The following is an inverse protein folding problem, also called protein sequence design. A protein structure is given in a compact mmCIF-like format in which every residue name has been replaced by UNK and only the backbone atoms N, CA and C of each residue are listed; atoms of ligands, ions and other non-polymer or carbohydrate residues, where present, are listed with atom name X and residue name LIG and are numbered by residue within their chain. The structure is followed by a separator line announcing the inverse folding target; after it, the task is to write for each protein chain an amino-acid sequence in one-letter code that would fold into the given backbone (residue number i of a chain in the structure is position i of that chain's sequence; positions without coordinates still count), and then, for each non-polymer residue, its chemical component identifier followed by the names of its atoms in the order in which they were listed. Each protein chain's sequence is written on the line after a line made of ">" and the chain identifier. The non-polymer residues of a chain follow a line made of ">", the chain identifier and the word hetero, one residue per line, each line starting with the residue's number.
data_IF_460787943677
#
_entry.id   IF_460787943677
#
_cell.length_a   1.000
_cell.length_b   1.000
_cell.length_c   1.000
_cell.angle_alpha   90.00
_cell.angle_beta   90.00
_cell.angle_gamma   90.00
#
_symmetry.space_group_name_H-M   'P 1'
#
loop_
_entity.id
_entity.type
_entity.pdbx_description
1 polymer ?
#
# COMPACT_ATOMS: atom_id res chain seq x y z
N UNK A 1 -11.85 -16.08 0.59
CA UNK A 1 -11.82 -17.13 1.62
C UNK A 1 -10.77 -17.83 2.15
N UNK A 2 -11.09 -18.20 3.25
CA UNK A 2 -9.88 -18.63 4.06
C UNK A 2 -10.28 -20.35 4.02
N UNK A 3 -9.37 -21.19 3.77
CA UNK A 3 -9.13 -22.40 3.77
C UNK A 3 -8.20 -23.39 4.93
N UNK A 4 -8.29 -24.35 5.43
CA UNK A 4 -8.12 -25.23 6.27
C UNK A 4 -6.83 -25.68 5.65
N UNK A 5 -5.40 -24.95 6.06
CA UNK A 5 -4.21 -25.78 5.12
C UNK A 5 -4.35 -27.40 5.43
N UNK A 6 -4.67 -27.62 6.40
CA UNK A 6 -4.71 -29.76 6.81
C UNK A 6 -5.88 -30.47 6.03
N UNK A 7 -6.84 -29.86 6.26
CA UNK A 7 -8.32 -30.23 5.17
C UNK A 7 -8.57 -29.80 4.15
N UNK A 8 -8.12 -28.60 3.99
CA UNK A 8 -8.78 -28.22 2.67
C UNK A 8 -10.11 -27.65 2.78
N UNK A 9 -10.92 -27.25 3.92
CA UNK A 9 -12.39 -27.37 3.87
C UNK A 9 -12.40 -25.21 4.48
N UNK A 10 -13.28 -24.67 3.62
CA UNK A 10 -13.65 -23.38 4.41
C UNK A 10 -13.56 -23.39 5.50
N UNK A 11 -12.87 -22.82 6.11
CA UNK A 11 -13.23 -21.70 7.94
C UNK A 11 -13.95 -20.83 7.70
N UNK A 12 -13.82 -19.65 6.75
CA UNK A 12 -14.93 -18.67 6.37
C UNK A 12 -14.59 -17.95 5.32
N UNK A 13 -15.42 -17.30 4.64
CA UNK A 13 -16.05 -16.55 3.53
C UNK A 13 -16.25 -14.95 3.60
N UNK A 14 -15.58 -14.03 3.46
CA UNK A 14 -16.33 -12.78 3.28
C UNK A 14 -16.09 -11.94 1.74
N UNK A 15 -17.21 -10.83 2.01
CA UNK A 15 -17.35 -10.64 0.59
C UNK A 15 -17.13 -8.95 0.71
N UNK A 16 -16.32 -8.25 0.28
CA UNK A 16 -16.44 -6.62 0.65
C UNK A 16 -16.31 -5.71 -0.49
N UNK A 17 -16.84 -4.41 -0.56
CA UNK A 17 -16.95 -4.23 -2.09
C UNK A 17 -18.54 -3.19 -1.59
N UNK A 18 -18.71 -2.51 -2.81
CA UNK A 18 -19.81 -1.86 -2.93
C UNK A 18 -20.78 -2.91 -3.40
N UNK A 19 -22.25 -2.39 -2.94
CA UNK A 19 -23.39 -3.29 -3.42
C UNK A 19 -24.27 -3.01 -4.48
N UNK A 20 -24.20 -2.05 -5.18
CA UNK A 20 -24.60 -1.41 -6.46
C UNK A 20 -24.47 -0.59 -7.09
N UNK A 21 -22.85 -0.16 -7.13
CA UNK A 21 -22.51 0.68 -8.51
C UNK A 21 -21.40 -0.32 -9.49
N UNK A 22 -21.55 -0.76 -10.38
CA UNK A 22 -21.11 -1.24 -11.25
C UNK A 22 -19.25 -0.38 -11.88
N UNK A 23 -19.45 0.72 -11.42
CA UNK A 23 -18.66 1.85 -11.85
C UNK A 23 -17.25 1.56 -11.02
N UNK A 24 -17.79 1.46 -9.64
CA UNK A 24 -17.02 1.78 -9.06
C UNK A 24 -15.62 0.39 -8.71
N UNK A 25 -14.51 0.61 -8.88
CA UNK A 25 -13.43 -0.31 -8.84
C UNK A 25 -13.79 -0.77 -6.93
N UNK A 26 -13.36 -1.97 -6.89
CA UNK A 26 -13.48 -2.88 -5.43
C UNK A 26 -11.99 -3.87 -6.06
N UNK A 27 -10.86 -3.58 -6.30
CA UNK A 27 -10.08 -5.32 -6.95
C UNK A 27 -9.11 -4.95 -5.60
N UNK A 28 -9.64 -6.17 -5.59
CA UNK A 28 -8.26 -7.04 -4.28
C UNK A 28 -7.28 -6.75 -4.91
N UNK A 29 -5.93 -6.11 -4.50
CA UNK A 29 -4.61 -5.86 -5.17
C UNK A 29 -3.87 -6.67 -4.33
N UNK A 30 -3.61 -7.39 -3.00
CA UNK A 30 -2.27 -8.11 -2.31
C UNK A 30 -3.77 -8.90 -1.14
N UNK A 31 -2.96 -9.82 -0.55
CA UNK A 31 -3.32 -10.57 0.88
C UNK A 31 -1.91 -10.69 1.32
N UNK A 32 -2.05 -10.60 2.92
CA UNK A 32 -1.01 -11.33 3.86
C UNK A 32 -1.38 -11.90 5.19
N UNK A 33 -0.78 -12.21 5.92
CA UNK A 33 -1.24 -12.88 7.50
C UNK A 33 -0.37 -12.32 8.42
N UNK A 34 -0.15 -12.16 9.39
CA UNK A 34 0.44 -12.30 10.63
C UNK A 34 0.51 -13.20 11.16
N UNK A 35 2.01 -13.41 11.99
CA UNK A 35 2.38 -14.45 12.80
C UNK A 35 1.04 -15.27 13.84
N UNK A 36 0.20 -14.63 14.19
CA UNK A 36 -1.16 -14.90 14.71
C UNK A 36 -2.37 -15.69 13.77
N UNK A 37 -2.41 -15.56 12.55
CA UNK A 37 -3.15 -16.34 11.20
C UNK A 37 -3.73 -14.70 10.96
N UNK A 38 -4.25 -13.54 11.57
CA UNK A 38 -4.97 -12.14 11.26
C UNK A 38 -4.64 -12.29 9.66
N UNK A 39 -5.26 -11.92 8.68
CA UNK A 39 -5.35 -11.83 7.58
C UNK A 39 -5.46 -10.02 7.26
N UNK A 40 -4.62 -9.81 6.59
CA UNK A 40 -4.84 -7.95 6.12
C UNK A 40 -5.02 -8.44 4.37
N UNK A 41 -5.97 -7.62 4.02
CA UNK A 41 -6.14 -7.52 2.75
C UNK A 41 -6.27 -6.08 2.55
N UNK A 42 -5.39 -5.58 0.92
CA UNK A 42 -5.42 -4.03 0.56
C UNK A 42 -6.41 -4.59 -0.91
N UNK A 43 -7.48 -3.19 -1.02
CA UNK A 43 -7.90 -3.14 -2.67
C UNK A 43 -7.78 -1.36 -2.50
N UNK A 44 -8.27 -1.24 -3.90
CA UNK A 44 -8.36 0.01 -4.15
C UNK A 44 -9.71 0.76 -4.99
N UNK A 45 -10.30 1.45 -4.71
CA UNK A 45 -11.60 2.14 -4.76
C UNK A 45 -11.81 3.48 -5.08
N UNK A 46 -13.09 3.74 -5.69
CA UNK A 46 -12.98 5.26 -5.95
C UNK A 46 -15.11 5.56 -5.60
N UNK A 47 -14.65 6.78 -5.25
CA UNK A 47 -16.33 7.26 -4.74
C UNK A 47 -16.45 8.36 -6.02
N UNK A 48 -17.59 8.38 -6.32
CA UNK A 48 -18.07 8.87 -7.31
C UNK A 48 -19.17 9.83 -6.72
N UNK A 49 -18.83 11.13 -7.53
CA UNK A 49 -19.56 12.31 -7.05
C UNK A 49 -21.22 12.24 -6.80
N UNK A 50 -22.04 12.51 -5.99
CA UNK A 50 -23.59 11.78 -5.42
C UNK A 50 -23.57 10.46 -5.04
N UNK A 51 -22.92 9.56 -5.18
CA UNK A 51 -22.54 8.49 -4.31
C UNK A 51 -22.94 8.34 -3.11
N UNK A 52 -24.11 7.77 -2.63
CA UNK A 52 -24.43 7.69 -1.43
C UNK A 52 -23.94 6.46 -0.49
N UNK A 53 -23.75 5.69 -1.03
CA UNK A 53 -23.01 4.02 -1.14
C UNK A 53 -21.84 3.68 -0.94
N UNK A 54 -21.65 3.89 0.75
CA UNK A 54 -20.13 3.84 0.77
C UNK A 54 -19.26 2.63 1.04
N UNK A 55 -17.99 1.82 1.12
CA UNK A 55 -17.75 0.49 0.75
C UNK A 55 -18.02 -0.02 2.39
N UNK A 56 -18.41 -1.60 2.08
CA UNK A 56 -18.62 -1.86 3.29
C UNK A 56 -17.82 -2.93 3.28
N UNK A 57 -16.82 -2.50 4.62
CA UNK A 57 -15.73 -3.82 4.88
C UNK A 57 -16.47 -5.20 5.80
N UNK A 58 -17.37 -5.42 5.78
CA UNK A 58 -18.27 -6.34 6.06
C UNK A 58 -19.72 -6.34 6.37
N UNK A 59 -20.38 -7.08 5.66
CA UNK A 59 -22.27 -7.50 5.30
C UNK A 59 -22.32 -7.61 6.74
N UNK A 60 -21.43 -8.45 7.56
CA UNK A 60 -22.12 -8.98 8.80
C UNK A 60 -21.94 -8.13 10.51
N UNK A 61 -21.42 -7.24 9.90
CA UNK A 61 -21.03 -6.13 11.43
C UNK A 61 -21.72 -4.67 10.69
N UNK A 62 -22.62 -4.77 11.26
CA UNK A 62 -23.46 -3.19 11.37
C UNK A 62 -22.87 -2.22 11.53
N UNK A 63 -21.67 -1.94 11.99
CA UNK A 63 -21.32 -1.10 12.73
C UNK A 63 -19.70 -0.77 11.71
N UNK A 64 -20.14 -1.57 11.08
CA UNK A 64 -17.88 -1.27 10.28
C UNK A 64 -18.46 0.38 9.55
N UNK A 65 -16.85 1.35 9.70
CA UNK A 65 -16.79 2.29 9.24
C UNK A 65 -17.20 2.21 7.82
N UNK A 66 -17.98 3.26 6.98
CA UNK A 66 -18.40 3.33 5.82
C UNK A 66 -17.24 4.61 5.42
N UNK A 67 -16.36 4.00 4.41
CA UNK A 67 -15.22 4.53 3.60
C UNK A 67 -15.73 5.18 2.67
N UNK A 68 -15.51 6.74 2.35
CA UNK A 68 -15.65 7.38 1.19
C UNK A 68 -13.85 7.28 0.60
N UNK A 69 -13.59 7.84 -0.61
CA UNK A 69 -12.46 8.70 -1.21
C UNK A 69 -12.41 10.13 -0.79
N UNK A 70 -11.49 10.31 -0.78
CA UNK A 70 -11.57 11.80 -0.76
C UNK A 70 -11.36 12.29 -1.91
N UNK A 71 -10.39 11.56 -2.70
CA UNK A 71 -10.72 11.97 -4.30
C UNK A 71 -10.76 11.12 -5.85
N UNK A 72 -9.97 10.55 -6.25
CA UNK A 72 -9.93 9.27 -7.54
C UNK A 72 -10.27 7.85 -6.57
N UNK A 73 -8.85 7.15 -6.80
CA UNK A 73 -8.91 5.90 -6.20
C UNK A 73 -8.34 6.12 -5.17
N UNK A 74 -8.89 5.65 -3.68
CA UNK A 74 -7.83 5.43 -2.55
C UNK A 74 -7.71 4.39 -1.95
N UNK A 75 -6.81 3.88 -1.47
CA UNK A 75 -6.38 2.61 -0.68
C UNK A 75 -7.54 1.94 0.47
N UNK A 76 -7.94 0.81 0.75
CA UNK A 76 -8.67 0.32 1.71
C UNK A 76 -7.64 -0.68 2.33
N UNK A 77 -7.38 -0.86 3.53
CA UNK A 77 -6.94 -1.75 3.99
C UNK A 77 -7.81 -2.38 5.03
N UNK A 78 -7.89 -4.09 5.45
CA UNK A 78 -8.79 -4.59 5.82
C UNK A 78 -8.05 -5.42 7.06
N UNK A 79 -8.47 -5.24 7.98
CA UNK A 79 -7.35 -6.82 8.92
C UNK A 79 -8.83 -7.28 9.12
N UNK A 80 -8.75 -8.86 9.44
CA UNK A 80 -9.57 -9.42 9.94
C UNK A 80 -9.12 -10.37 11.41
N UNK A 81 -9.48 -10.90 11.41
CA UNK A 81 -9.49 -12.35 12.66
C UNK A 81 -8.88 -13.18 12.08
N UNK A 82 -7.85 -14.19 12.16
CA UNK A 82 -7.28 -15.41 11.80
C UNK A 82 -9.16 -16.75 11.89
N UNK A 83 -8.80 -16.37 13.05
CA UNK A 83 -9.70 -17.67 13.64
C UNK A 83 -11.33 -17.60 13.02
N UNK A 84 -11.99 -16.98 13.46
CA UNK A 84 -13.35 -16.84 12.87
C UNK A 84 -13.68 -15.57 11.58
N UNK A 85 -12.79 -15.23 11.16
CA UNK A 85 -13.27 -13.78 10.00
C UNK A 85 -13.38 -12.72 10.26
N UNK A 86 -13.43 -12.40 11.50
CA UNK A 86 -14.66 -11.26 12.30
C UNK A 86 -13.56 -9.96 11.73
N UNK A 87 -14.67 -8.86 11.53
CA UNK A 87 -13.45 -7.67 11.26
C UNK A 87 -13.06 -7.09 12.66
N UNK A 88 -11.50 -6.86 12.18
CA UNK A 88 -10.81 -5.65 13.61
C UNK A 88 -10.94 -4.64 13.22
N UNK A 89 -10.52 -4.51 12.00
CA UNK A 89 -10.30 -2.94 11.59
C UNK A 89 -10.78 -2.82 10.04
N UNK A 90 -11.27 -1.72 9.30
CA UNK A 90 -10.84 -1.39 7.95
C UNK A 90 -11.10 0.31 7.64
N UNK A 91 -9.96 0.53 6.97
CA UNK A 91 -9.35 1.89 7.07
C UNK A 91 -9.19 2.30 5.66
N UNK A 92 -9.65 3.57 5.12
CA UNK A 92 -9.06 4.21 4.05
C UNK A 92 -7.99 5.17 3.74
N UNK A 93 -7.23 4.68 3.33
CA UNK A 93 -5.61 5.87 2.89
C UNK A 93 -5.79 6.54 1.54
N UNK A 94 -5.83 7.74 1.24
CA UNK A 94 -5.98 8.99 0.49
C UNK A 94 -5.74 10.02 0.26
N UNK A 95 -5.87 10.48 -0.50
CA UNK A 95 -5.80 12.21 -0.91
C UNK A 95 -6.59 12.80 -1.93
N UNK A 96 -6.66 13.82 -2.92
CA UNK A 96 -7.36 14.26 -3.78
C UNK A 96 -7.29 13.90 -4.77
N UNK A 97 -6.23 12.78 -5.19
CA UNK A 97 -5.78 12.17 -6.62
C UNK A 97 -6.00 10.97 -5.87
N UNK A 98 -5.11 9.68 -7.25
CA UNK A 98 -5.28 8.51 -7.09
C UNK A 98 -4.40 8.12 -6.41
N UNK A 99 -4.18 6.66 -5.39
CA UNK A 99 -3.59 6.49 -4.73
C UNK A 99 -3.89 4.37 -5.01
N UNK A 100 -2.87 4.24 -5.83
CA UNK A 100 -2.55 2.66 -5.87
C UNK A 100 -1.35 1.87 -4.80
N UNK A 101 -2.54 1.02 -4.74
CA UNK A 101 -1.15 -0.06 -3.53
C UNK A 101 -1.17 -1.49 -4.50
N UNK A 102 -0.08 -2.03 -4.49
CA UNK A 102 0.00 -3.28 -5.74
C UNK A 102 1.11 -4.10 -4.31
N UNK A 103 1.25 -3.80 -3.58
CA UNK A 103 1.60 -5.04 -2.66
C UNK A 103 1.76 -4.51 -0.75
N UNK A 104 1.75 -5.51 -0.62
CA UNK A 104 1.52 -5.84 1.24
C UNK A 104 2.60 -7.39 1.80
N UNK A 105 3.33 -6.66 3.18
CA UNK A 105 3.88 -7.25 3.84
C UNK A 105 3.79 -7.08 5.33
N UNK A 106 3.70 -8.12 5.67
CA UNK A 106 3.38 -7.63 7.44
C UNK A 106 4.29 -8.28 8.63
N UNK A 107 4.74 -7.15 9.40
CA UNK A 107 6.18 -7.73 10.17
C UNK A 107 5.70 -8.84 11.60
N UNK A 108 6.36 -9.01 11.98
CA UNK A 108 6.42 -10.26 13.11
C UNK A 108 5.83 -9.56 14.08
N UNK A 109 5.68 -8.16 14.53
CA UNK A 109 4.37 -7.30 15.67
C UNK A 109 3.56 -7.26 14.95
N UNK A 110 2.80 -7.49 13.74
CA UNK A 110 1.45 -7.92 13.00
C UNK A 110 1.28 -6.36 12.48
N UNK A 111 2.57 -5.74 12.03
CA UNK A 111 2.24 -4.34 11.53
C UNK A 111 1.97 -4.54 9.96
N UNK A 112 1.35 -3.35 9.03
CA UNK A 112 1.46 -3.97 7.81
C UNK A 112 2.24 -2.89 6.91
N UNK A 113 3.05 -3.65 6.44
CA UNK A 113 3.85 -2.65 5.29
C UNK A 113 3.26 -2.46 3.91
N UNK A 114 3.47 -1.79 3.17
CA UNK A 114 2.63 -1.27 2.21
C UNK A 114 3.33 -0.75 1.00
N UNK A 115 2.96 -1.09 -0.49
CA UNK A 115 3.69 -0.28 -1.28
C UNK A 115 2.82 0.09 -2.34
N UNK A 116 3.10 1.21 -3.14
CA UNK A 116 2.39 1.45 -4.41
C UNK A 116 2.97 2.70 -5.10
N UNK A 117 1.94 3.41 -5.88
CA UNK A 117 1.72 4.57 -6.44
C UNK A 117 0.90 5.73 -6.00
N UNK A 118 1.10 6.76 -5.92
CA UNK A 118 0.39 8.14 -5.88
C UNK A 118 0.18 9.22 -6.94
N UNK A 119 -0.35 9.79 -7.03
CA UNK A 119 -0.47 11.13 -7.97
C UNK A 119 -0.41 12.61 -7.12
N UNK A 120 0.19 13.33 -7.64
CA UNK A 120 0.60 14.77 -7.17
C UNK A 120 0.63 15.19 -6.01
N UNK A 121 0.03 15.08 -4.87
CA UNK A 121 0.23 14.85 -3.55
C UNK A 121 -1.02 13.96 -2.79
N UNK A 122 -0.43 13.58 -1.39
CA UNK A 122 -1.47 12.60 -1.09
C UNK A 122 -1.51 12.49 0.25
N UNK A 123 -2.50 12.66 1.29
CA UNK A 123 -2.05 13.18 2.75
C UNK A 123 -2.71 11.40 3.64
N UNK A 124 -1.78 10.39 3.60
CA UNK A 124 -2.26 8.96 4.20
C UNK A 124 -2.63 9.39 5.84
N UNK A 125 -2.02 10.44 6.38
CA UNK A 125 -2.45 10.63 7.73
C UNK A 125 -2.03 12.61 7.75
N UNK A 126 -2.72 13.24 8.99
CA UNK A 126 -2.09 14.27 9.46
C UNK A 126 -0.34 14.78 9.44
N UNK A 127 0.31 13.66 9.85
CA UNK A 127 1.23 13.66 9.82
C UNK A 127 2.29 13.16 9.03
N UNK A 128 1.69 12.96 7.86
CA UNK A 128 2.17 11.67 6.26
C UNK A 128 1.34 11.96 5.35
N UNK A 129 2.01 13.34 5.15
CA UNK A 129 1.61 14.36 3.43
C UNK A 129 2.85 13.76 2.90
N UNK A 130 2.85 13.06 1.66
CA UNK A 130 3.78 12.80 0.38
C UNK A 130 3.24 14.03 -0.66
N UNK A 131 4.47 14.30 -1.34
CA UNK A 131 4.12 15.36 -2.38
C UNK A 131 5.39 14.37 -3.62
N UNK A 132 4.31 14.43 -4.77
CA UNK A 132 5.08 14.35 -6.01
C UNK A 132 6.26 14.50 -6.53
N UNK A 133 7.40 14.61 -6.83
CA UNK A 133 8.59 15.27 -7.60
C UNK A 133 8.18 15.06 -9.28
N UNK A 134 7.24 13.82 -9.72
CA UNK A 134 6.83 13.84 -11.36
C UNK A 134 5.09 14.47 -10.98
N UNK A 135 4.16 13.22 -11.80
CA UNK A 135 2.82 13.27 -11.82
C UNK A 135 2.67 12.20 -10.84
N UNK A 136 3.14 10.66 -10.94
CA UNK A 136 3.13 9.68 -10.19
C UNK A 136 4.58 9.28 -9.80
N UNK A 137 4.32 9.30 -8.36
CA UNK A 137 5.43 8.74 -7.32
C UNK A 137 5.32 7.29 -6.92
N UNK A 138 6.08 6.39 -6.39
CA UNK A 138 6.33 5.64 -5.99
C UNK A 138 6.03 6.03 -4.06
N UNK A 139 5.38 5.22 -3.37
CA UNK A 139 5.36 5.05 -1.81
C UNK A 139 5.80 3.73 -1.30
N UNK A 140 6.24 3.82 -0.23
CA UNK A 140 5.98 3.02 1.02
C UNK A 140 5.34 3.74 2.37
N UNK A 141 4.95 2.50 2.87
CA UNK A 141 3.99 2.92 4.35
C UNK A 141 4.24 1.56 5.26
N UNK A 142 3.79 2.06 6.32
CA UNK A 142 4.10 1.44 7.35
C UNK A 142 2.61 1.74 8.24
N UNK A 143 1.71 0.82 8.60
CA UNK A 143 0.31 1.32 9.51
C UNK A 143 0.61 -0.12 10.63
N UNK A 144 0.17 0.63 12.12
CA UNK A 144 0.37 0.15 12.77
C UNK A 144 -0.78 0.04 14.01
N UNK A 145 -0.90 0.00 15.39
CA UNK A 145 -2.03 0.18 16.32
C UNK A 145 -3.35 -0.99 15.87
N UNK A 146 -3.80 -0.18 17.18
CA UNK A 146 -5.41 -1.07 16.99
C UNK A 146 -6.23 -0.79 16.02
N UNK A 147 -5.75 0.25 14.82
CA UNK A 147 -6.87 1.17 14.53
C UNK A 147 -6.04 1.47 12.81
N UNK A 148 -5.13 0.51 12.41
CA UNK A 148 -4.49 0.87 11.34
C UNK A 148 -3.97 2.33 11.08
N UNK A 149 -3.02 2.96 12.32
CA UNK A 149 -2.63 3.88 12.68
C UNK A 149 -1.54 4.13 11.23
N UNK A 150 -1.11 5.36 10.71
CA UNK A 150 -0.31 5.25 10.01
C UNK A 150 0.83 5.90 10.74
N UNK A 151 2.20 4.81 10.49
CA UNK A 151 3.52 4.92 12.01
C UNK A 151 4.36 5.86 10.94
N UNK A 152 4.48 5.86 9.57
CA UNK A 152 5.25 6.44 8.92
C UNK A 152 4.64 6.28 7.19
N UNK A 153 4.94 6.80 6.09
CA UNK A 153 5.06 7.08 4.96
C UNK A 153 6.04 7.59 4.19
N UNK A 154 6.51 7.15 3.35
CA UNK A 154 7.74 7.74 2.05
C UNK A 154 7.95 7.50 0.86
N UNK A 155 8.19 8.82 0.32
CA UNK A 155 8.48 8.59 -0.91
C UNK A 155 9.44 8.08 -2.11
N UNK A 156 9.08 7.15 -2.93
CA UNK A 156 10.34 7.04 -4.07
C UNK A 156 9.67 7.87 -5.08
N UNK A 157 11.05 8.13 -5.47
CA UNK A 157 11.14 9.28 -7.34
C UNK A 157 11.69 9.91 -7.38
N UNK A 158 11.17 10.47 -8.89
CA UNK A 158 11.82 11.62 -9.83
C UNK A 158 10.61 12.41 -10.23
N UNK A 159 11.88 12.60 -11.27
CA UNK A 159 10.64 14.04 -12.34
C UNK A 159 9.51 13.34 -13.17
N UNK A 160 9.42 11.93 -13.50
CA UNK A 160 8.73 11.11 -14.23
C UNK A 160 7.73 10.22 -13.52
N UNK A 161 7.44 9.17 -14.46
CA UNK A 161 6.09 8.11 -13.41
C UNK A 161 7.35 7.08 -12.93
N UNK A 162 6.61 6.90 -11.36
CA UNK A 162 7.22 5.86 -10.86
C UNK A 162 6.39 5.08 -10.24
N UNK A 163 7.08 3.47 -9.87
CA UNK A 163 6.09 2.82 -9.12
C UNK A 163 6.63 1.80 -8.52
N UNK A 164 6.25 1.38 -7.08
CA UNK A 164 6.72 0.13 -5.96
C UNK A 164 6.06 -0.92 -6.21
N UNK A 165 6.07 -1.87 -6.83
CA UNK A 165 5.23 -3.32 -7.06
C UNK A 165 5.28 -3.98 -6.06
N UNK A 166 6.80 -4.52 -4.84
CA UNK A 166 6.17 -5.44 -4.42
C UNK A 166 7.68 -4.70 -3.29
N UNK A 167 7.29 -5.58 -2.16
CA UNK A 167 7.62 -5.33 -0.50
C UNK A 167 7.77 -6.25 -0.31
N UNK A 168 9.16 -6.64 0.64
CA UNK A 168 8.86 -7.52 1.72
C UNK A 168 9.81 -7.34 2.80
N UNK A 169 9.47 -7.91 4.26
CA UNK A 169 10.46 -7.59 5.44
C UNK A 169 11.12 -8.73 5.49
N UNK A 170 12.29 -8.43 6.08
CA UNK A 170 13.01 -9.34 7.14
C UNK A 170 12.57 -10.12 7.86
N UNK A 171 13.67 -11.26 8.09
CA UNK A 171 12.81 -12.13 9.77
C UNK A 171 13.13 -11.30 10.40
N UNK A 172 13.95 -10.81 11.02
CA UNK A 172 14.17 -10.34 12.03
C UNK A 172 13.81 -8.96 11.98
N UNK A 173 12.76 -8.55 11.10
CA UNK A 173 11.81 -7.19 11.01
C UNK A 173 12.15 -5.63 10.83
N UNK A 174 13.75 -5.92 11.38
CA UNK A 174 14.80 -4.70 10.81
C UNK A 174 14.83 -3.93 9.95
N UNK A 175 14.63 -4.47 8.59
CA UNK A 175 14.73 -3.93 7.26
C UNK A 175 13.70 -4.48 6.27
N UNK A 176 13.82 -4.00 5.33
CA UNK A 176 12.61 -4.23 4.19
C UNK A 176 13.30 -3.67 2.51
N UNK A 177 12.44 -4.40 2.01
CA UNK A 177 13.07 -4.28 0.48
C UNK A 177 11.74 -3.93 -0.40
N UNK A 178 12.11 -2.89 -0.70
CA UNK A 178 10.92 -2.42 -1.59
C UNK A 178 11.22 -2.52 -3.48
N UNK A 179 10.42 -2.79 -4.23
CA UNK A 179 11.47 -3.45 -5.87
C UNK A 179 9.99 -2.33 -6.38
N UNK A 180 10.49 -1.84 -7.38
CA UNK A 180 9.48 -1.66 -9.30
C UNK A 180 10.31 -0.76 -9.82
N UNK A 181 9.52 0.04 -10.52
CA UNK A 181 10.15 0.71 -12.04
C UNK A 181 10.06 2.21 -11.72
N UNK A 182 11.11 3.29 -12.13
CA UNK A 182 11.52 3.78 -12.47
C UNK A 182 11.13 5.02 -14.31
N UNK A 183 11.24 5.89 -14.47
CA UNK A 183 11.42 6.19 -15.82
C UNK A 183 12.25 7.78 -15.46
N UNK A 184 12.54 7.90 -14.43
CA UNK A 184 13.48 9.47 -14.84
C UNK A 184 14.67 8.70 -14.88
N UNK A 185 15.38 9.91 -15.85
CA UNK A 185 16.90 9.98 -16.10
C UNK A 185 17.70 9.88 -15.45
N UNK A 186 17.23 11.30 -14.26
CA UNK A 186 18.07 11.31 -13.26
C UNK A 186 16.95 11.41 -11.97
N UNK A 187 17.61 11.76 -10.57
CA UNK A 187 16.95 12.61 -9.68
C UNK A 187 15.50 11.41 -8.82
N UNK A 188 15.86 10.09 -9.51
CA UNK A 188 15.19 8.98 -8.43
C UNK A 188 15.82 9.13 -7.48
N UNK A 189 14.92 9.71 -6.05
CA UNK A 189 15.73 9.91 -4.92
C UNK A 189 14.50 9.20 -3.58
N UNK A 190 15.56 8.45 -3.16
CA UNK A 190 14.74 7.31 -2.07
C UNK A 190 14.76 8.26 -0.73
N UNK A 191 14.03 9.42 -0.74
CA UNK A 191 13.95 10.37 0.28
C UNK A 191 15.30 11.14 1.28
N UNK A 192 16.30 10.64 0.98
CA UNK A 192 17.71 11.15 1.95
C UNK A 192 18.19 12.60 1.44
N UNK A 193 18.78 13.16 1.79
CA UNK A 193 19.59 14.30 1.22
C UNK A 193 20.68 13.53 1.14
N UNK A 194 21.06 12.40 0.50
CA UNK A 194 22.21 11.70 0.70
C UNK A 194 22.33 11.18 -0.79
N UNK A 195 23.38 12.15 -1.66
CA UNK A 195 23.43 11.83 -3.36
C UNK A 195 24.08 10.63 -3.94
N UNK A 196 24.08 9.81 -2.70
CA UNK A 196 24.96 8.17 -2.87
C UNK A 196 23.72 7.41 -3.16
N UNK A 197 22.34 7.58 -2.86
CA UNK A 197 21.43 6.82 -2.55
C UNK A 197 21.01 7.49 -3.58
N UNK A 198 20.88 8.44 -4.46
CA UNK A 198 20.13 8.60 -5.70
C UNK A 198 20.81 7.30 -7.19
N UNK A 199 19.29 7.26 -7.66
CA UNK A 199 19.49 6.12 -8.60
C UNK A 199 19.23 7.08 -10.24
N UNK A 200 19.84 6.90 -11.32
CA UNK A 200 19.73 7.22 -13.15
C UNK A 200 19.38 6.42 -13.95
N UNK A 201 18.28 6.95 -14.13
CA UNK A 201 17.75 6.10 -15.40
C UNK A 201 18.38 5.85 -16.84
N UNK A 202 18.21 5.29 -17.52
CA UNK A 202 18.89 5.20 -19.27
C UNK A 202 18.52 6.28 -20.07
N UNK A 203 17.17 7.02 -19.44
CA UNK A 203 17.07 7.87 -20.75
C UNK A 203 15.20 7.70 -20.19
N UNK A 204 14.84 9.53 -20.59
CA UNK A 204 13.49 9.87 -20.16
C UNK A 204 12.25 8.71 -20.77
N UNK A 205 11.38 8.33 -20.15
CA UNK A 205 10.60 7.12 -20.64
C UNK A 205 10.93 5.64 -21.31
N UNK A 206 12.32 5.07 -20.61
CA UNK A 206 12.49 3.89 -20.26
C UNK A 206 12.59 3.81 -18.92
N UNK A 207 11.88 2.34 -18.80
CA UNK A 207 11.49 2.10 -17.43
C UNK A 207 12.85 1.60 -17.50
N UNK A 208 13.51 1.91 -15.79
CA UNK A 208 14.76 0.99 -15.58
C UNK A 208 13.57 0.50 -13.99
N UNK A 209 14.45 -0.61 -13.58
CA UNK A 209 14.62 -1.39 -12.38
C UNK A 209 14.75 -0.47 -11.27
N UNK A 210 14.40 -0.47 -9.76
CA UNK A 210 14.68 -0.35 -8.70
C UNK A 210 14.93 -1.59 -7.82
N UNK A 211 15.56 -1.19 -6.83
CA UNK A 211 15.75 -1.82 -5.60
C UNK A 211 16.16 -1.24 -4.26
N UNK A 212 15.59 -1.01 -3.33
CA UNK A 212 15.77 0.02 -2.28
C UNK A 212 15.27 -0.77 -1.33
N UNK A 213 16.25 -1.09 -0.16
CA UNK A 213 16.59 -1.51 1.26
C UNK A 213 16.38 -0.39 2.18
N UNK A 214 15.21 -0.73 2.83
CA UNK A 214 15.39 0.83 3.92
C UNK A 214 14.70 -0.13 4.96
N UNK A 215 14.93 0.80 6.65
CA UNK A 215 14.93 0.37 7.65
C UNK A 215 12.98 0.27 7.96
N UNK A 216 12.40 -0.55 9.32
CA UNK A 216 11.02 -0.66 9.26
C UNK A 216 10.80 0.17 10.45
N UNK A 217 11.91 1.08 11.00
CA UNK A 217 11.49 1.58 12.24
C UNK A 217 10.79 2.89 11.77
N UNK A 218 11.67 3.96 10.75
CA UNK A 218 11.28 4.79 10.82
C UNK A 218 11.16 4.98 8.78
N UNK A 219 11.20 3.79 8.17
CA UNK A 219 11.58 4.19 6.63
C UNK A 219 12.79 4.86 5.95
N UNK A 220 13.81 4.56 6.68
CA UNK A 220 15.00 5.37 6.27
C UNK A 220 15.58 4.10 5.03
N UNK A 221 15.82 4.81 3.91
CA UNK A 221 16.39 3.96 2.98
C UNK A 221 17.73 4.02 3.35
N UNK A 222 18.80 2.90 3.33
CA UNK A 222 19.94 2.22 3.30
C UNK A 222 20.68 1.99 2.53
N UNK A 223 20.34 1.50 1.47
CA UNK A 223 20.89 1.31 0.09
C UNK A 223 19.95 1.46 -0.97
N UNK A 224 20.60 1.64 -2.08
CA UNK A 224 19.51 2.03 -3.61
C UNK A 224 20.65 0.99 -4.88
N UNK A 225 19.35 0.48 -5.57
CA UNK A 225 20.34 -0.26 -6.75
C UNK A 225 19.42 -0.22 -7.72
N UNK A 226 19.84 0.16 -9.12
CA UNK A 226 19.21 0.38 -10.24
C UNK A 226 19.75 -1.44 -11.10
N UNK A 227 18.04 -2.00 -11.63
CA UNK A 227 18.81 -3.23 -12.10
C UNK A 227 17.72 -3.23 -13.40
N UNK A 228 18.17 -3.57 -13.98
CA UNK A 228 18.07 -3.92 -15.70
C UNK A 228 18.11 -2.42 -16.66
N UNK A 229 17.45 -2.76 -17.53
CA UNK A 229 17.93 -1.85 -19.06
C UNK A 229 19.16 -2.31 -19.52
N UNK A 230 18.54 -2.83 -21.19
CA UNK A 230 19.41 -2.92 -22.43
C UNK A 230 19.93 -1.36 -22.55
#
# INVERSE_FOLDING_TARGET
>A
VKVSGSTGEIVWVHTAGKTDDPAAFSDITAVAADSSGDVFVTASFRTLPGETSPVQCSVQQPFAPLLSSAGEEDIIVIKLNGGDGSLRWCQAYGGDHAEVVYALAVDSAGRALLCGKFENRTRFASTATLTSAGLEDAFYMKLGGLRGEVLWARRLGGPLNDFAQAITVSPAGDSMVVVGSFESATGFAATSSNPSLELSGRGPSLRDMFVVEAGTAIGEVRWTARVGGA
#
